data_IF_915359607614
#
_entry.id   IF_915359607614
#
_cell.length_a   1.000
_cell.length_b   1.000
_cell.length_c   1.000
_cell.angle_alpha   90.00
_cell.angle_beta   90.00
_cell.angle_gamma   90.00
#
_symmetry.space_group_name_H-M   'P 1'
#
loop_
_entity.id
_entity.type
_entity.pdbx_description
1 polymer ?
#
# COMPACT_ATOMS: atom_id res chain seq x y z
N UNK A 1 25.30 20.60 4.56
CA UNK A 1 24.57 20.13 4.44
C UNK A 1 23.99 19.61 3.11
N UNK A 2 23.79 18.37 2.85
CA UNK A 2 24.07 17.61 1.88
C UNK A 2 22.51 18.23 0.88
N UNK A 3 23.18 18.12 -0.54
CA UNK A 3 21.81 18.31 -1.56
C UNK A 3 21.56 16.95 -1.32
N UNK A 4 20.14 16.85 -1.37
CA UNK A 4 18.67 15.50 -1.66
C UNK A 4 18.83 15.67 -3.16
N UNK A 5 18.90 14.41 -3.64
CA UNK A 5 19.09 14.01 -5.08
C UNK A 5 17.14 13.68 -5.71
N UNK A 6 16.94 13.99 -6.76
CA UNK A 6 15.89 13.26 -7.18
C UNK A 6 15.55 12.17 -7.77
N UNK A 7 15.05 11.14 -6.67
CA UNK A 7 15.21 9.60 -7.02
C UNK A 7 14.22 9.54 -7.73
N UNK A 8 13.87 8.98 -8.88
CA UNK A 8 12.84 9.15 -9.40
C UNK A 8 12.47 7.25 -9.79
N UNK A 9 12.91 6.26 -9.17
CA UNK A 9 13.19 4.87 -9.35
C UNK A 9 11.60 4.46 -9.44
N UNK A 10 11.57 3.56 -9.74
CA UNK A 10 10.07 2.99 -10.08
C UNK A 10 9.88 2.23 -8.36
N UNK A 11 8.67 2.67 -7.70
CA UNK A 11 8.58 2.51 -6.01
C UNK A 11 9.34 3.42 -5.11
N UNK A 12 10.90 2.77 -5.11
CA UNK A 12 11.26 3.63 -4.00
C UNK A 12 12.20 5.21 -4.57
N UNK A 13 10.97 5.94 -5.14
CA UNK A 13 10.93 7.39 -5.03
C UNK A 13 11.20 8.51 -3.78
N UNK A 14 11.48 9.59 -4.79
CA UNK A 14 11.87 10.67 -3.45
C UNK A 14 10.60 11.47 -2.83
N UNK A 15 10.07 11.11 -1.52
CA UNK A 15 9.48 11.82 -0.73
C UNK A 15 9.38 12.94 -0.54
N UNK A 16 8.43 14.04 -0.32
CA UNK A 16 8.41 15.39 0.23
C UNK A 16 9.53 15.25 1.42
N UNK A 17 9.80 16.50 1.46
CA UNK A 17 10.88 16.71 2.88
C UNK A 17 10.11 16.47 4.30
N UNK A 18 9.10 16.97 3.99
CA UNK A 18 7.62 17.30 5.49
C UNK A 18 7.49 15.95 6.04
N UNK A 19 6.64 15.13 4.80
CA UNK A 19 6.98 13.89 4.88
C UNK A 19 7.61 13.12 5.90
N UNK A 20 8.91 13.38 4.98
CA UNK A 20 10.00 12.89 5.81
C UNK A 20 10.21 13.21 7.41
N UNK A 21 10.02 14.68 7.54
CA UNK A 21 10.65 14.86 9.18
C UNK A 21 9.47 14.72 9.60
N UNK A 22 7.92 14.62 8.86
CA UNK A 22 7.16 14.42 10.14
C UNK A 22 6.98 12.38 10.76
N UNK A 23 7.43 11.58 9.55
CA UNK A 23 7.91 10.49 10.14
C UNK A 23 8.88 10.12 10.53
N UNK A 24 9.82 10.87 10.51
CA UNK A 24 10.88 10.85 11.66
C UNK A 24 10.68 11.24 12.99
N UNK A 25 9.75 12.03 13.71
CA UNK A 25 9.18 12.83 14.56
C UNK A 25 8.37 11.72 15.26
N UNK A 26 7.69 10.71 14.45
CA UNK A 26 6.73 10.11 15.09
C UNK A 26 7.34 8.82 15.38
N UNK A 27 8.49 8.26 14.57
CA UNK A 27 9.25 7.28 15.19
C UNK A 27 9.48 7.04 16.39
N UNK A 28 10.15 8.38 17.37
CA UNK A 28 10.12 8.56 18.71
C UNK A 28 9.31 8.30 19.51
N UNK A 29 8.29 9.69 18.66
CA UNK A 29 6.87 9.65 19.88
C UNK A 29 5.56 10.32 18.54
N UNK A 30 4.72 8.81 18.65
CA UNK A 30 3.71 9.72 17.95
C UNK A 30 2.91 10.31 18.81
N UNK A 31 2.69 11.94 18.29
CA UNK A 31 2.48 12.94 18.93
C UNK A 31 2.63 12.85 20.57
N UNK A 32 1.75 13.06 21.74
CA UNK A 32 2.63 13.04 22.98
C UNK A 32 2.88 11.59 23.77
N UNK A 33 2.25 10.63 22.90
CA UNK A 33 2.26 9.64 23.43
C UNK A 33 3.71 8.76 24.63
N UNK A 34 4.96 9.50 24.06
CA UNK A 34 5.69 8.81 24.48
C UNK A 34 6.62 7.26 23.51
N UNK A 35 5.92 6.95 22.84
CA UNK A 35 5.86 5.59 22.10
C UNK A 35 5.92 5.97 20.75
N UNK A 36 6.74 5.47 20.29
CA UNK A 36 6.57 5.64 18.49
C UNK A 36 5.87 4.79 17.54
N UNK A 37 5.52 5.30 16.43
CA UNK A 37 4.46 4.82 15.41
C UNK A 37 4.62 3.46 15.46
N UNK A 38 6.00 2.88 15.29
CA UNK A 38 6.46 1.67 15.13
C UNK A 38 6.11 0.31 16.56
N UNK A 39 6.11 0.91 17.64
CA UNK A 39 6.15 0.33 18.58
C UNK A 39 4.62 0.34 18.85
N UNK A 40 3.64 1.12 18.77
CA UNK A 40 2.16 0.63 18.87
C UNK A 40 1.69 -0.61 18.64
N UNK A 41 0.83 -1.25 19.03
CA UNK A 41 -0.13 -2.18 18.75
C UNK A 41 -0.97 -1.91 17.89
N UNK A 42 -1.35 -2.15 16.48
CA UNK A 42 -2.59 -1.97 14.96
C UNK A 42 -3.60 -1.90 16.00
N UNK A 43 -3.96 -2.54 17.65
CA UNK A 43 -5.06 -2.11 18.17
C UNK A 43 -5.33 -1.26 18.99
N UNK A 44 -4.36 -0.46 19.16
CA UNK A 44 -4.17 0.64 20.32
C UNK A 44 -4.75 1.89 19.59
N UNK A 45 -5.62 2.56 20.37
CA UNK A 45 -6.36 4.00 19.58
C UNK A 45 -5.36 4.63 19.19
N UNK A 46 -4.27 4.67 19.43
CA UNK A 46 -3.14 5.93 18.65
C UNK A 46 -2.78 5.35 17.58
N UNK A 47 -2.57 4.26 16.86
CA UNK A 47 -2.25 3.72 15.82
C UNK A 47 -3.59 3.22 15.18
N UNK A 48 -4.58 3.47 15.56
CA UNK A 48 -6.03 2.98 14.74
C UNK A 48 -6.77 4.52 14.56
N UNK A 49 -5.96 5.62 14.84
CA UNK A 49 -6.06 6.76 15.08
C UNK A 49 -5.39 7.25 13.11
N UNK A 50 -4.50 7.04 12.95
CA UNK A 50 -3.49 7.06 11.87
C UNK A 50 -3.87 6.38 10.56
N UNK A 51 -4.75 4.99 11.25
CA UNK A 51 -5.09 4.30 9.92
C UNK A 51 -6.34 4.49 9.54
N UNK A 52 -7.00 4.82 10.45
CA UNK A 52 -8.52 5.29 10.02
C UNK A 52 -8.68 7.03 8.93
N UNK A 53 -7.38 8.20 9.80
CA UNK A 53 -7.09 9.28 8.67
C UNK A 53 -6.92 9.13 7.58
N UNK A 54 -5.57 7.58 7.36
CA UNK A 54 -4.98 7.48 6.21
C UNK A 54 -6.38 6.97 5.30
N UNK A 55 -7.19 6.16 5.42
CA UNK A 55 -7.94 5.79 5.10
C UNK A 55 -8.89 6.94 4.12
N UNK A 56 -9.24 7.54 5.47
CA UNK A 56 -10.32 8.93 5.28
C UNK A 56 -9.26 9.95 4.05
N UNK A 57 -7.84 9.99 3.90
CA UNK A 57 -7.91 10.69 3.35
C UNK A 57 -7.38 9.65 1.25
N UNK A 58 -7.35 8.46 1.60
CA UNK A 58 -7.53 8.22 0.53
C UNK A 58 -8.55 8.16 -0.29
N UNK A 59 -9.67 7.40 0.59
CA UNK A 59 -11.16 7.98 0.42
C UNK A 59 -11.50 9.29 -0.67
N UNK A 60 -11.02 10.45 0.05
CA UNK A 60 -10.84 11.86 -0.32
C UNK A 60 -10.14 12.01 -1.81
N UNK A 61 -9.27 12.31 -1.58
CA UNK A 61 -8.21 12.35 -2.84
C UNK A 61 -8.24 11.71 -3.76
N UNK A 62 -8.64 10.01 -3.78
CA UNK A 62 -9.16 9.49 -4.91
C UNK A 62 -10.52 9.11 -5.44
N UNK A 63 -11.45 10.33 -4.55
CA UNK A 63 -12.67 10.10 -4.52
C UNK A 63 -13.34 8.61 -4.94
N UNK A 64 -12.99 8.16 -4.02
CA UNK A 64 -13.77 6.73 -3.57
C UNK A 64 -14.91 6.55 -2.90
N UNK A 65 -16.38 6.09 -3.69
CA UNK A 65 -17.46 6.11 -3.01
C UNK A 65 -17.67 4.97 -1.92
N UNK A 66 -18.75 5.38 -1.20
CA UNK A 66 -18.46 4.14 0.14
C UNK A 66 -18.91 2.70 -0.08
N UNK A 67 -19.58 2.34 -1.23
CA UNK A 67 -19.60 1.13 -1.68
C UNK A 67 -17.78 0.13 -2.17
N UNK A 68 -16.96 0.94 -2.20
CA UNK A 68 -15.94 -0.13 -1.95
C UNK A 68 -15.21 0.15 -0.73
N UNK A 69 -14.22 -0.88 -0.76
CA UNK A 69 -13.51 -0.98 0.55
C UNK A 69 -11.97 -0.58 0.31
N UNK A 70 -11.58 0.20 1.32
CA UNK A 70 -9.94 0.31 1.02
C UNK A 70 -9.19 -0.70 2.44
N UNK A 71 -7.76 -1.15 1.64
CA UNK A 71 -7.52 -2.59 2.38
C UNK A 71 -6.03 -2.00 2.26
N UNK A 72 -5.39 -1.84 3.31
CA UNK A 72 -3.72 -1.57 3.25
C UNK A 72 -3.53 -3.42 3.32
N UNK A 73 -2.35 -4.06 2.39
CA UNK A 73 -2.31 -4.80 2.62
C UNK A 73 -1.00 -5.49 2.17
N UNK A 74 -0.15 -6.18 2.98
CA UNK A 74 0.88 -6.24 2.71
C UNK A 74 1.32 -7.51 1.45
N UNK A 75 2.73 -7.46 0.80
CA UNK A 75 3.47 -8.30 -0.17
C UNK A 75 2.94 -7.38 -1.35
N UNK A 76 3.09 -6.05 -1.69
CA UNK A 76 2.92 -5.18 -2.57
C UNK A 76 1.93 -5.82 -3.68
N UNK A 77 2.32 -5.50 -5.28
CA UNK A 77 1.90 -5.60 -6.53
C UNK A 77 2.21 -7.39 -6.51
N UNK A 78 3.06 -7.94 -6.26
CA UNK A 78 3.58 -8.96 -6.43
C UNK A 78 3.19 -10.20 -5.83
N UNK A 79 2.01 -9.87 -4.55
CA UNK A 79 1.27 -10.62 -3.99
C UNK A 79 -0.52 -10.45 -4.55
N UNK A 80 -0.17 -9.41 -4.92
CA UNK A 80 -1.57 -8.95 -5.79
C UNK A 80 -1.91 -9.90 -6.81
N UNK A 81 -0.78 -10.12 -7.51
CA UNK A 81 -1.05 -10.61 -8.79
C UNK A 81 -1.73 -12.56 -8.48
N UNK A 82 -1.20 -12.72 -7.38
CA UNK A 82 -2.03 -13.68 -6.70
C UNK A 82 -3.13 -14.34 -6.16
N UNK A 83 -3.19 -12.85 -5.03
CA UNK A 83 -4.79 -12.85 -4.53
C UNK A 83 -5.48 -12.40 -5.39
N UNK A 84 -5.78 -11.33 -6.60
CA UNK A 84 -6.83 -11.29 -6.60
C UNK A 84 -7.26 -12.64 -7.75
N UNK A 85 -6.29 -13.30 -8.79
CA UNK A 85 -6.57 -14.63 -9.28
C UNK A 85 -7.60 -15.49 -8.32
N UNK A 86 -6.87 -15.80 -6.58
CA UNK A 86 -7.11 -16.53 -6.02
C UNK A 86 -8.64 -16.26 -5.49
N UNK A 87 -9.42 -14.95 -5.44
CA UNK A 87 -10.25 -14.78 -4.77
C UNK A 87 -11.40 -14.75 -6.30
N UNK A 88 -10.97 -14.40 -7.54
CA UNK A 88 -11.86 -14.59 -8.20
C UNK A 88 -12.09 -15.42 -9.52
N UNK A 89 -11.10 -16.31 -9.87
CA UNK A 89 -11.18 -17.28 -10.63
C UNK A 89 -11.50 -18.73 -9.97
N UNK A 90 -12.22 -19.30 -10.88
CA UNK A 90 -13.02 -20.63 -10.47
C UNK A 90 -12.61 -21.50 -11.14
N UNK A 91 -12.78 -22.68 -11.14
CA UNK A 91 -12.68 -23.73 -12.91
C UNK A 91 -13.65 -23.45 -13.86
N UNK A 92 -14.43 -22.52 -13.95
CA UNK A 92 -15.83 -22.29 -14.71
C UNK A 92 -15.15 -21.05 -15.30
N UNK A 93 -14.51 -19.81 -14.99
CA UNK A 93 -14.01 -18.43 -15.22
C UNK A 93 -12.95 -18.55 -16.26
N UNK A 94 -12.97 -17.67 -16.86
CA UNK A 94 -11.82 -17.10 -17.25
C UNK A 94 -11.38 -15.53 -17.51
N UNK A 95 -10.01 -15.49 -17.34
CA UNK A 95 -9.63 -13.94 -16.95
C UNK A 95 -8.60 -13.38 -17.67
N UNK A 96 -9.43 -12.30 -18.68
CA UNK A 96 -8.06 -12.03 -19.86
C UNK A 96 -7.13 -10.93 -19.12
N UNK A 97 -6.00 -11.25 -19.72
CA UNK A 97 -4.67 -10.60 -19.10
C UNK A 97 -3.97 -9.54 -20.81
N UNK A 98 -3.77 -8.21 -20.65
CA UNK A 98 -2.94 -7.39 -21.65
C UNK A 98 -1.57 -7.14 -21.23
N UNK A 99 -0.68 -8.14 -22.07
CA UNK A 99 0.87 -8.47 -21.79
C UNK A 99 1.06 -7.22 -22.63
N UNK A 100 2.10 -5.94 -21.75
CA UNK A 100 2.57 -4.96 -22.54
C UNK A 100 3.88 -5.45 -22.01
N UNK A 101 4.23 -5.66 -21.22
CA UNK A 101 5.63 -6.19 -20.33
C UNK A 101 6.08 -6.91 -19.53
N UNK A 102 7.18 -6.88 -18.54
CA UNK A 102 7.68 -8.41 -17.79
C UNK A 102 6.76 -8.12 -16.45
N UNK A 103 6.34 -7.28 -15.79
CA UNK A 103 5.00 -7.14 -14.85
C UNK A 103 4.03 -7.92 -14.90
N UNK A 104 3.51 -7.74 -16.56
CA UNK A 104 2.49 -8.17 -16.94
C UNK A 104 2.14 -9.58 -17.22
N UNK A 105 3.60 -9.79 -18.07
CA UNK A 105 3.72 -11.46 -17.86
C UNK A 105 4.05 -12.00 -16.38
N UNK A 106 4.75 -11.61 -15.22
CA UNK A 106 4.61 -12.33 -14.11
C UNK A 106 3.13 -12.48 -13.47
N UNK A 107 2.32 -11.05 -13.41
CA UNK A 107 1.16 -11.39 -13.47
C UNK A 107 0.05 -12.82 -14.03
N UNK A 108 0.38 -12.89 -15.18
CA UNK A 108 -0.05 -14.11 -16.15
C UNK A 108 0.57 -15.34 -15.23
N UNK A 109 1.51 -15.61 -14.61
CA UNK A 109 2.26 -16.52 -14.62
C UNK A 109 1.23 -16.71 -12.74
N UNK A 110 1.38 -15.96 -12.06
CA UNK A 110 0.73 -16.01 -10.87
C UNK A 110 -0.34 -16.62 -11.22
N UNK A 111 -1.47 -15.85 -12.14
CA UNK A 111 -2.79 -16.36 -12.33
C UNK A 111 -2.87 -17.65 -12.66
N UNK A 112 -2.18 -18.25 -13.54
CA UNK A 112 -2.11 -19.69 -14.25
C UNK A 112 -2.00 -20.88 -13.06
N UNK A 113 -2.11 -20.39 -11.42
CA UNK A 113 -1.57 -21.32 -10.55
C UNK A 113 -2.86 -21.39 -9.58
N UNK A 114 -4.17 -20.59 -10.75
CA UNK A 114 -5.73 -20.59 -10.14
C UNK A 114 -6.80 -21.24 -11.06
N UNK A 115 -5.85 -21.18 -12.42
CA UNK A 115 -7.08 -21.35 -13.12
C UNK A 115 -6.15 -21.32 -14.54
#
# INVERSE_FOLDING_TARGET
MSRRIWNLSAGPAVLPEEVLTEAQASLLSLGDTGVGVCEHSHRGKPFVAVADEAEALCRELAGIPDNFRVLFLQGGASTQFAMVPMNFLTADTTADYIVTGSWAKKSVKEARLFG
#
